data_IF_701989364567
#
_entry.id   IF_701989364567
#
_cell.length_a   1.000
_cell.length_b   1.000
_cell.length_c   1.000
_cell.angle_alpha   90.00
_cell.angle_beta   90.00
_cell.angle_gamma   90.00
#
_symmetry.space_group_name_H-M   'P 1'
#
loop_
_entity.id
_entity.type
_entity.pdbx_description
1 polymer ?
#
# COMPACT_ATOMS: atom_id res chain seq x y z
N UNK A 1 8.34 -52.04 -25.10
CA UNK A 1 9.61 -51.34 -25.86
C UNK A 1 8.87 -49.85 -25.85
N UNK A 2 10.11 -48.92 -25.50
CA UNK A 2 9.86 -47.53 -25.87
C UNK A 2 8.58 -46.75 -24.67
N UNK A 3 8.97 -46.15 -23.98
CA UNK A 3 7.76 -44.94 -23.77
C UNK A 3 8.78 -43.85 -23.98
N UNK A 4 7.62 -42.75 -24.74
CA UNK A 4 7.66 -41.08 -25.31
C UNK A 4 7.64 -40.46 -24.68
N UNK A 5 8.32 -39.61 -23.64
CA UNK A 5 8.03 -38.51 -22.75
C UNK A 5 7.83 -37.34 -23.93
N UNK A 6 6.68 -36.91 -23.92
CA UNK A 6 6.82 -35.39 -24.58
C UNK A 6 7.00 -34.47 -23.74
N UNK A 7 8.19 -33.63 -24.11
CA UNK A 7 8.62 -32.35 -23.32
C UNK A 7 7.76 -31.30 -23.79
N UNK A 8 7.08 -30.74 -23.59
CA UNK A 8 6.57 -29.53 -24.06
C UNK A 8 7.19 -28.01 -22.98
N UNK A 9 8.47 -27.45 -23.99
CA UNK A 9 9.11 -26.71 -23.88
C UNK A 9 8.02 -24.92 -23.73
N UNK A 10 7.36 -24.30 -22.50
CA UNK A 10 6.72 -23.45 -22.28
C UNK A 10 7.95 -22.12 -22.29
N UNK A 11 7.96 -21.32 -23.55
CA UNK A 11 9.27 -20.27 -23.43
C UNK A 11 8.18 -19.12 -22.74
N UNK A 12 7.85 -18.43 -21.54
CA UNK A 12 7.81 -17.21 -21.02
C UNK A 12 8.32 -15.97 -21.34
N UNK A 13 7.72 -15.34 -22.80
CA UNK A 13 8.14 -13.84 -22.91
C UNK A 13 7.75 -13.47 -22.00
N UNK A 14 9.07 -12.57 -21.17
CA UNK A 14 8.61 -10.69 -20.45
C UNK A 14 8.70 -10.13 -21.30
N UNK A 15 7.68 -9.26 -21.62
CA UNK A 15 7.79 -7.74 -21.88
C UNK A 15 8.27 -6.96 -20.96
N UNK A 16 8.82 -5.86 -21.15
CA UNK A 16 9.15 -4.92 -20.17
C UNK A 16 8.04 -4.23 -20.13
N UNK A 17 7.09 -3.69 -19.67
CA UNK A 17 6.49 -2.82 -19.67
C UNK A 17 7.24 -1.28 -19.39
N UNK A 18 7.44 -0.64 -20.74
CA UNK A 18 8.34 0.94 -19.87
C UNK A 18 6.96 1.77 -19.40
N UNK A 19 6.93 2.21 -18.12
CA UNK A 19 6.25 3.22 -17.94
C UNK A 19 6.78 4.68 -18.33
N UNK A 20 6.13 4.91 -19.27
CA UNK A 20 6.18 6.08 -19.75
C UNK A 20 5.49 7.23 -18.58
N UNK A 21 6.33 7.83 -17.92
CA UNK A 21 6.06 9.10 -17.39
C UNK A 21 5.21 10.22 -18.49
N UNK A 22 3.84 10.37 -18.40
CA UNK A 22 2.97 11.05 -18.75
C UNK A 22 3.20 12.44 -18.11
N UNK A 23 4.24 13.43 -18.45
CA UNK A 23 4.14 14.83 -17.72
C UNK A 23 3.07 15.07 -18.24
N UNK A 24 1.66 16.17 -17.73
CA UNK A 24 0.49 16.32 -18.28
C UNK A 24 1.22 17.70 -18.47
N UNK A 25 1.90 18.15 -19.60
CA UNK A 25 2.03 19.68 -20.31
C UNK A 25 0.38 20.33 -20.29
N UNK A 26 0.19 21.26 -19.33
CA UNK A 26 -0.78 21.99 -19.12
C UNK A 26 -1.07 22.91 -20.36
N UNK A 27 -1.65 22.65 -21.53
CA UNK A 27 -2.24 23.58 -22.46
C UNK A 27 -2.16 24.88 -22.27
N UNK A 28 -2.03 25.88 -23.04
CA UNK A 28 -1.59 27.74 -23.02
C UNK A 28 -3.41 27.94 -23.64
N UNK A 29 -4.02 27.67 -23.27
CA UNK A 29 -5.60 28.19 -23.67
C UNK A 29 -6.15 29.55 -23.34
N UNK A 30 -5.78 30.44 -24.64
CA UNK A 30 -6.21 31.89 -24.36
C UNK A 30 -7.56 31.48 -25.16
N UNK A 31 -8.39 32.28 -24.18
CA UNK A 31 -9.56 32.95 -24.18
C UNK A 31 -10.07 34.30 -23.66
N UNK A 32 -9.81 35.36 -24.18
CA UNK A 32 -10.65 36.64 -23.51
C UNK A 32 -12.04 36.67 -23.62
N UNK A 33 -12.50 36.64 -22.24
CA UNK A 33 -13.95 37.49 -21.83
C UNK A 33 -13.35 37.96 -20.82
N UNK A 34 -13.90 39.52 -20.81
CA UNK A 34 -13.80 40.67 -19.62
C UNK A 34 -14.84 39.98 -19.43
N UNK A 35 -15.52 39.48 -18.08
CA UNK A 35 -16.26 39.95 -16.91
C UNK A 35 -15.34 40.80 -15.66
N UNK A 36 -16.23 41.65 -15.54
CA UNK A 36 -15.59 42.50 -14.07
C UNK A 36 -16.33 41.99 -12.95
N UNK A 37 -15.38 41.01 -12.24
CA UNK A 37 -15.98 40.42 -10.82
C UNK A 37 -14.41 40.38 -10.11
N UNK A 38 -14.69 41.58 -9.11
CA UNK A 38 -13.34 41.49 -8.26
C UNK A 38 -13.64 40.64 -7.02
N UNK A 39 -12.87 39.38 -7.44
CA UNK A 39 -12.19 38.33 -6.60
C UNK A 39 -10.68 39.09 -6.73
N UNK A 40 -10.53 39.64 -5.33
CA UNK A 40 -8.96 39.74 -4.69
C UNK A 40 -8.44 38.30 -4.95
N UNK A 41 -7.77 38.13 -5.70
CA UNK A 41 -6.82 37.14 -6.38
C UNK A 41 -6.06 37.07 -5.24
N UNK A 42 -5.94 35.90 -4.53
CA UNK A 42 -5.36 35.88 -3.55
C UNK A 42 -3.97 34.77 -3.67
N UNK A 43 -3.17 35.75 -4.30
CA UNK A 43 -1.95 34.96 -4.79
C UNK A 43 -1.86 33.71 -3.86
N UNK A 44 -1.84 32.30 -4.38
CA UNK A 44 -1.44 31.43 -3.41
C UNK A 44 -0.61 30.37 -3.93
N UNK A 45 0.87 30.68 -3.30
CA UNK A 45 2.30 29.79 -3.72
C UNK A 45 2.01 28.69 -2.92
N UNK A 46 2.35 27.39 -3.88
CA UNK A 46 2.06 25.95 -2.83
C UNK A 46 3.52 25.56 -3.18
N UNK A 47 4.22 25.07 -1.84
CA UNK A 47 5.98 24.40 -2.19
C UNK A 47 5.48 23.01 -1.66
N UNK A 48 6.07 21.99 -2.37
CA UNK A 48 6.17 20.58 -1.95
C UNK A 48 8.00 19.97 -1.82
N UNK A 49 7.80 19.55 -0.61
CA UNK A 49 9.25 19.29 -0.60
C UNK A 49 8.93 18.00 -0.18
N UNK A 50 10.19 16.83 -0.22
CA UNK A 50 10.18 15.72 0.43
C UNK A 50 10.49 15.21 2.17
N UNK A 51 9.65 14.67 3.11
CA UNK A 51 10.11 14.29 3.89
C UNK A 51 10.61 13.50 4.54
N UNK A 52 11.34 12.94 5.34
CA UNK A 52 11.12 11.08 5.69
C UNK A 52 10.83 11.26 6.75
N UNK A 53 9.86 10.37 7.38
CA UNK A 53 8.74 10.27 8.29
C UNK A 53 8.87 8.47 8.85
N UNK A 54 9.19 8.81 10.51
CA UNK A 54 9.45 7.11 10.62
C UNK A 54 7.64 6.60 10.64
N UNK A 55 7.37 5.23 10.25
CA UNK A 55 6.33 4.80 10.05
C UNK A 55 6.55 2.95 11.30
N UNK A 56 5.96 2.53 11.83
CA UNK A 56 5.50 0.70 12.27
C UNK A 56 5.57 0.56 10.99
N UNK A 57 6.18 -0.56 10.87
CA UNK A 57 6.18 -1.84 9.62
C UNK A 57 4.95 -3.21 10.44
N UNK A 58 3.84 -2.98 9.96
CA UNK A 58 2.89 -3.77 10.51
C UNK A 58 3.13 -4.78 9.27
N UNK A 59 4.08 -5.63 9.40
CA UNK A 59 4.31 -7.08 8.74
C UNK A 59 3.70 -7.87 9.72
N UNK A 60 2.01 -8.07 8.44
CA UNK A 60 1.08 -9.38 8.71
C UNK A 60 1.71 -10.33 9.26
N UNK A 61 3.43 -10.62 9.12
CA UNK A 61 3.45 -12.52 8.89
C UNK A 61 4.38 -12.28 10.39
N UNK A 62 4.22 -11.47 11.12
CA UNK A 62 5.65 -11.18 12.65
C UNK A 62 5.62 -9.99 12.95
N UNK A 63 4.24 -9.66 13.54
CA UNK A 63 4.21 -8.66 14.41
C UNK A 63 4.30 -8.99 16.17
N UNK A 64 4.26 -8.58 17.02
CA UNK A 64 3.71 -8.66 18.45
C UNK A 64 2.21 -8.51 18.57
N UNK A 65 1.61 -9.83 18.43
CA UNK A 65 0.42 -9.89 18.31
C UNK A 65 -0.64 -10.76 16.73
N UNK A 66 0.82 -11.00 15.91
CA UNK A 66 0.67 -11.53 14.39
C UNK A 66 -0.12 -12.79 14.88
N UNK A 67 0.18 -13.53 15.76
CA UNK A 67 -0.40 -14.93 15.81
C UNK A 67 -1.89 -14.82 16.28
N UNK A 68 -2.57 -14.15 17.53
CA UNK A 68 -3.49 -13.60 17.83
C UNK A 68 -4.46 -13.02 16.57
N UNK A 69 -3.98 -12.06 16.41
CA UNK A 69 -4.41 -11.35 14.98
C UNK A 69 -5.13 -12.63 13.82
N UNK A 70 -4.39 -13.28 13.25
CA UNK A 70 -4.48 -14.45 12.81
C UNK A 70 -5.67 -15.20 13.41
N UNK A 71 -5.05 -15.82 14.44
CA UNK A 71 -6.62 -16.46 15.04
C UNK A 71 -7.59 -15.98 15.08
N UNK A 72 -8.29 -14.50 15.88
CA UNK A 72 -9.09 -14.05 15.50
C UNK A 72 -9.44 -13.97 14.31
N UNK A 73 -9.20 -13.18 13.17
CA UNK A 73 -9.47 -13.74 11.77
C UNK A 73 -10.04 -14.83 11.29
N UNK A 74 -9.74 -16.25 11.51
CA UNK A 74 -9.71 -17.45 11.27
C UNK A 74 -10.60 -18.28 11.65
N UNK A 75 -11.18 -17.68 12.89
CA UNK A 75 -12.21 -18.21 14.06
C UNK A 75 -13.51 -16.77 12.79
N UNK A 76 -13.18 -15.84 12.90
CA UNK A 76 -14.10 -15.29 12.55
C UNK A 76 -14.22 -15.59 10.65
N UNK A 77 -13.50 -16.14 9.41
CA UNK A 77 -13.90 -16.82 8.58
C UNK A 77 -14.32 -17.99 8.80
N UNK A 78 -14.09 -18.91 9.86
CA UNK A 78 -15.17 -20.37 9.90
C UNK A 78 -16.68 -19.58 10.13
N UNK A 79 -16.81 -19.05 11.14
CA UNK A 79 -18.11 -18.40 11.64
C UNK A 79 -18.77 -17.88 10.63
N UNK A 80 -17.79 -17.56 9.65
CA UNK A 80 -18.60 -16.54 8.53
C UNK A 80 -18.94 -17.77 7.36
N UNK A 81 -18.58 -19.32 7.66
CA UNK A 81 -18.47 -20.01 6.66
C UNK A 81 -18.02 -19.92 5.83
N UNK A 82 -16.84 -18.88 5.30
CA UNK A 82 -15.86 -18.95 4.62
C UNK A 82 -15.51 -20.00 4.31
N UNK A 83 -14.94 -20.57 2.62
CA UNK A 83 -13.98 -21.86 2.50
C UNK A 83 -12.43 -21.52 3.11
N UNK A 84 -11.53 -22.52 3.67
CA UNK A 84 -10.59 -21.93 3.85
C UNK A 84 -9.49 -21.75 3.04
N UNK A 85 -9.13 -20.25 3.01
CA UNK A 85 -8.21 -20.21 2.24
C UNK A 85 -6.72 -19.89 2.54
N UNK A 86 -5.57 -20.34 2.48
CA UNK A 86 -4.51 -19.59 3.10
C UNK A 86 -4.13 -18.16 3.28
N UNK A 87 -3.96 -17.48 4.28
CA UNK A 87 -3.09 -16.01 4.06
C UNK A 87 -1.79 -15.66 3.14
N UNK A 88 -1.86 -14.75 2.18
CA UNK A 88 -0.29 -14.51 2.11
C UNK A 88 0.49 -13.98 3.00
N UNK A 89 -0.06 -13.58 4.16
CA UNK A 89 1.05 -13.23 5.19
C UNK A 89 1.18 -14.75 5.54
N UNK A 90 2.73 -14.82 5.66
CA UNK A 90 2.98 -16.44 6.32
C UNK A 90 3.01 -15.83 7.88
N UNK A 91 4.23 -17.09 8.59
CA UNK A 91 5.01 -16.68 9.72
C UNK A 91 3.68 -17.31 10.62
N UNK A 92 3.75 -16.41 11.89
CA UNK A 92 3.05 -16.40 13.05
C UNK A 92 1.61 -15.83 13.12
N UNK A 93 1.12 -15.36 11.44
CA UNK A 93 -0.13 -15.18 11.35
C UNK A 93 -0.68 -15.92 10.91
N UNK A 94 0.35 -16.34 10.04
CA UNK A 94 -1.04 -17.89 8.89
C UNK A 94 -0.89 -19.29 9.86
N UNK A 95 -0.04 -19.13 11.05
CA UNK A 95 -0.25 -20.00 11.88
C UNK A 95 -1.32 -20.02 13.06
N UNK A 96 -1.47 -18.86 13.38
CA UNK A 96 -2.93 -18.23 14.42
C UNK A 96 -4.18 -18.43 13.22
N UNK A 97 -3.87 -17.81 12.02
CA UNK A 97 -5.49 -17.90 11.19
C UNK A 97 -5.47 -19.77 10.83
N UNK A 98 -4.97 -20.48 10.59
CA UNK A 98 -5.24 -21.73 10.63
C UNK A 98 -5.94 -22.27 11.61
N UNK A 99 -5.24 -22.32 12.57
CA UNK A 99 -5.65 -22.49 14.12
C UNK A 99 -6.93 -22.07 14.66
N UNK A 100 -7.12 -20.94 14.39
CA UNK A 100 -8.08 -20.08 14.68
C UNK A 100 -9.31 -20.99 13.48
N UNK A 101 -9.36 -21.24 12.57
CA UNK A 101 -10.07 -21.65 11.82
C UNK A 101 -10.55 -23.14 11.78
N UNK A 102 -9.90 -23.55 12.16
CA UNK A 102 -9.76 -24.94 12.12
C UNK A 102 -10.48 -25.53 14.21
N UNK A 103 -10.64 -24.37 14.64
CA UNK A 103 -11.24 -24.19 16.48
C UNK A 103 -10.14 -24.79 17.37
N UNK A 104 -8.83 -24.75 16.41
CA UNK A 104 -7.67 -25.41 17.80
C UNK A 104 -7.96 -24.93 19.23
N UNK A 105 -7.02 -25.29 20.29
CA UNK A 105 -7.04 -24.29 21.23
C UNK A 105 -6.02 -23.04 21.20
N UNK A 106 -6.48 -21.73 21.64
CA UNK A 106 -5.34 -20.80 21.40
C UNK A 106 -4.09 -21.11 21.68
N UNK A 107 -2.66 -21.29 21.19
CA UNK A 107 -1.82 -21.57 21.77
C UNK A 107 -0.65 -20.17 21.94
N UNK A 108 -1.31 -19.33 21.20
CA UNK A 108 -0.54 -17.71 21.38
C UNK A 108 0.73 -17.85 20.03
N UNK A 109 1.17 -16.69 20.17
CA UNK A 109 2.71 -16.45 19.33
C UNK A 109 3.53 -17.41 20.57
N UNK A 110 5.20 -17.73 19.53
CA UNK A 110 6.18 -18.88 19.79
C UNK A 110 7.28 -17.34 20.72
N UNK A 111 7.09 -16.66 20.00
CA UNK A 111 8.25 -15.35 20.41
C UNK A 111 8.00 -14.20 19.41
N UNK A 112 7.79 -12.75 20.39
CA UNK A 112 7.51 -12.09 20.40
C UNK A 112 8.13 -11.06 19.60
N UNK A 113 7.84 -11.06 18.41
CA UNK A 113 9.04 -9.64 17.54
C UNK A 113 8.48 -8.18 17.83
N UNK A 114 9.36 -7.83 17.96
CA UNK A 114 9.10 -6.58 18.16
C UNK A 114 9.02 -5.76 17.06
N UNK A 115 8.44 -4.58 17.24
CA UNK A 115 7.67 -3.42 15.92
C UNK A 115 9.19 -3.13 15.58
N UNK A 116 8.93 -2.97 13.82
CA UNK A 116 9.89 -2.43 13.64
C UNK A 116 10.18 -1.03 12.92
N UNK A 117 10.54 -0.27 13.46
CA UNK A 117 10.09 1.18 13.00
C UNK A 117 11.17 1.26 11.44
N UNK A 118 10.51 1.52 10.21
CA UNK A 118 10.95 1.92 9.28
C UNK A 118 10.92 3.39 8.73
N UNK A 119 11.25 3.69 7.98
CA UNK A 119 11.53 5.06 7.06
C UNK A 119 11.07 4.92 5.87
N UNK A 120 9.82 5.68 5.56
CA UNK A 120 9.13 6.40 4.11
C UNK A 120 9.39 7.86 3.92
N UNK A 121 9.72 7.78 3.11
CA UNK A 121 9.64 9.35 2.14
C UNK A 121 8.15 9.66 2.01
N UNK A 122 7.62 10.73 1.94
CA UNK A 122 6.28 11.32 1.54
C UNK A 122 6.48 12.87 1.18
N UNK A 123 5.87 13.00 0.21
CA UNK A 123 5.42 14.55 -0.31
C UNK A 123 4.90 15.35 1.01
N UNK A 124 5.30 16.49 1.28
CA UNK A 124 4.30 17.37 2.41
C UNK A 124 4.55 18.66 1.18
N UNK A 125 3.14 19.21 1.64
CA UNK A 125 2.99 20.22 0.40
C UNK A 125 2.52 21.19 1.15
N UNK A 126 3.07 22.44 1.04
CA UNK A 126 2.83 23.45 2.27
C UNK A 126 2.29 25.17 1.63
N UNK A 127 1.64 25.57 1.54
CA UNK A 127 0.22 26.39 0.74
C UNK A 127 0.87 28.15 1.21
N UNK A 128 1.01 29.07 1.03
CA UNK A 128 1.08 30.11 1.85
C UNK A 128 0.48 31.68 0.45
N UNK A 129 0.15 32.45 1.63
CA UNK A 129 -0.56 33.20 0.68
C UNK A 129 0.48 34.38 0.25
N UNK A 130 0.99 34.97 -0.81
CA UNK A 130 1.77 35.96 -1.25
C UNK A 130 1.08 37.44 -1.30
N UNK A 131 1.30 38.76 -0.56
CA UNK A 131 0.99 40.26 -0.74
C UNK A 131 1.99 40.33 -1.19
N UNK A 132 1.61 41.16 -2.96
CA UNK A 132 2.83 41.99 -3.09
C UNK A 132 2.69 43.15 -2.29
N UNK A 133 3.74 44.05 -2.13
CA UNK A 133 3.89 45.15 -2.11
C UNK A 133 3.92 45.61 -2.96
N UNK A 134 3.26 46.88 -3.46
CA UNK A 134 3.14 48.09 -4.66
C UNK A 134 3.91 48.71 -4.51
N UNK A 135 5.08 48.85 -5.27
CA UNK A 135 6.41 50.11 -4.72
C UNK A 135 5.47 51.38 -5.69
#
# INVERSE_FOLDING_TARGET
MKKIILISLLTITTAPSLLFFNETAFGRERNRHRSHQEHREQMVETECHPVTEPYVSEDAANHPGAYSDGYRQGTASAQRGESFKPRTAGGEFARGFRDGYYGKRFAGQENEVPDRVQYRTVTKCSTRNIQYRDY
#
